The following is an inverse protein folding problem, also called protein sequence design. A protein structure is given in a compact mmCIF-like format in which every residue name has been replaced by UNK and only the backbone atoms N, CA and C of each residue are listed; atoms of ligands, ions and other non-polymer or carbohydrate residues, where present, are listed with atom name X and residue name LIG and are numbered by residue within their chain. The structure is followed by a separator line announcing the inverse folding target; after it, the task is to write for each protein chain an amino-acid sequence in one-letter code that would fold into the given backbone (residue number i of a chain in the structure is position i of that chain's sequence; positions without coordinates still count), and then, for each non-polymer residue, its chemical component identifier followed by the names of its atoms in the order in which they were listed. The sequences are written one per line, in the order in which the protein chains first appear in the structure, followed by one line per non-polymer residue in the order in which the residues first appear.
data_IF_266972393440
#
_entry.id   IF_266972393440
#
_cell.length_a   1.000
_cell.length_b   1.000
_cell.length_c   1.000
_cell.angle_alpha   90.00
_cell.angle_beta   90.00
_cell.angle_gamma   90.00
#
_symmetry.space_group_name_H-M   'P 1'
#
loop_
_entity.id
_entity.type
_entity.pdbx_description
1 polymer ?
#
# COMPACT_ATOMS: atom_id res chain seq x y z
N UNK A 1 15.43 -12.19 -9.19
CA UNK A 1 14.48 -11.36 -10.11
C UNK A 1 14.42 -10.32 -9.86
N UNK A 2 15.13 -9.31 -10.90
CA UNK A 2 14.74 -7.83 -10.76
C UNK A 2 13.60 -7.52 -11.33
N UNK A 3 12.92 -7.00 -10.71
CA UNK A 3 11.85 -6.06 -11.12
C UNK A 3 12.33 -5.46 -11.72
N UNK A 4 11.54 -5.47 -13.07
CA UNK A 4 11.69 -3.92 -14.09
C UNK A 4 11.11 -3.27 -12.95
N UNK A 5 11.92 -1.80 -12.32
CA UNK A 5 11.16 -0.47 -12.49
C UNK A 5 10.83 -0.14 -13.25
N UNK A 6 9.76 -0.25 -13.72
CA UNK A 6 9.04 0.85 -14.71
C UNK A 6 9.55 1.97 -14.90
N UNK A 7 9.51 2.39 -15.72
CA UNK A 7 10.50 3.68 -15.81
C UNK A 7 9.52 4.69 -15.26
N UNK A 8 9.48 5.30 -14.16
CA UNK A 8 9.09 6.24 -13.27
C UNK A 8 9.88 7.18 -13.43
N UNK A 9 9.44 8.09 -15.12
CA UNK A 9 9.24 8.93 -15.21
C UNK A 9 8.81 10.23 -14.20
N UNK A 10 9.49 10.56 -13.50
CA UNK A 10 9.11 11.72 -12.58
C UNK A 10 7.93 12.52 -13.51
N UNK A 11 7.17 12.95 -12.59
CA UNK A 11 6.35 13.64 -12.74
C UNK A 11 7.12 14.91 -13.72
N UNK A 12 7.41 15.56 -15.13
CA UNK A 12 7.95 16.83 -15.34
C UNK A 12 6.93 18.27 -14.30
N UNK A 13 7.47 18.76 -14.63
CA UNK A 13 7.25 20.42 -13.86
C UNK A 13 6.24 21.37 -14.92
N UNK A 14 6.75 21.09 -16.67
CA UNK A 14 6.09 20.96 -17.29
C UNK A 14 4.36 20.46 -17.37
N UNK A 15 4.43 18.89 -17.39
CA UNK A 15 3.66 18.01 -17.12
C UNK A 15 2.47 18.41 -16.01
N UNK A 16 3.02 18.60 -15.25
CA UNK A 16 2.05 19.37 -13.73
C UNK A 16 1.23 20.28 -13.80
N UNK A 17 2.27 21.29 -14.64
CA UNK A 17 1.70 22.45 -15.06
C UNK A 17 0.51 22.73 -15.90
N UNK A 18 0.77 21.46 -17.26
CA UNK A 18 -0.33 21.28 -17.72
C UNK A 18 -1.54 20.43 -17.61
N UNK A 19 -1.69 19.41 -16.23
CA UNK A 19 -2.63 18.99 -15.68
C UNK A 19 -2.89 19.65 -14.67
N UNK A 20 -2.64 20.98 -14.11
CA UNK A 20 -3.18 22.15 -13.20
C UNK A 20 -4.34 22.45 -14.24
N UNK A 21 -3.75 23.41 -15.82
CA UNK A 21 -4.32 24.03 -16.90
C UNK A 21 -5.54 23.42 -16.97
N UNK A 22 -5.51 21.90 -17.31
CA UNK A 22 -7.09 20.90 -17.54
C UNK A 22 -7.57 21.17 -16.73
N UNK A 23 -7.51 20.83 -15.18
CA UNK A 23 -8.10 20.72 -13.67
C UNK A 23 -8.72 22.19 -13.41
N UNK A 24 -8.30 23.11 -14.10
CA UNK A 24 -8.88 24.85 -13.68
C UNK A 24 -10.06 24.46 -14.63
N UNK A 25 -10.36 24.05 -16.00
CA UNK A 25 -11.12 23.90 -16.95
C UNK A 25 -12.14 22.43 -16.73
N UNK A 26 -11.78 21.78 -15.48
CA UNK A 26 -12.40 20.89 -15.28
C UNK A 26 -12.31 19.23 -15.95
N UNK A 27 -11.24 19.39 -16.74
CA UNK A 27 -10.82 18.30 -17.33
C UNK A 27 -9.90 17.32 -16.86
N UNK A 28 -10.24 15.99 -16.24
CA UNK A 28 -9.55 15.53 -15.27
C UNK A 28 -8.89 15.05 -16.10
N UNK A 29 -7.45 15.25 -15.51
CA UNK A 29 -5.92 14.24 -15.92
C UNK A 29 -4.94 13.88 -15.04
N UNK A 30 -5.91 13.89 -14.03
CA UNK A 30 -4.79 12.78 -12.64
C UNK A 30 -4.48 14.41 -11.60
N UNK A 31 -4.66 15.30 -11.90
CA UNK A 31 -4.42 16.87 -11.18
C UNK A 31 -6.19 16.95 -10.48
N UNK A 32 -6.23 17.32 -9.79
CA UNK A 32 -7.88 17.81 -9.24
C UNK A 32 -7.87 20.00 -8.87
N UNK A 33 -6.48 19.51 -8.38
CA UNK A 33 -6.34 21.35 -7.66
C UNK A 33 -4.70 21.63 -7.69
N UNK A 34 -4.14 23.24 -7.17
CA UNK A 34 -2.99 22.96 -6.53
C UNK A 34 -2.76 22.23 -5.21
N UNK A 35 -2.51 21.82 -4.58
CA UNK A 35 -2.04 21.41 -3.23
C UNK A 35 -1.36 22.39 -2.14
N UNK A 36 -1.79 23.42 -1.27
CA UNK A 36 -1.23 23.47 0.05
C UNK A 36 0.15 22.49 0.34
N UNK A 37 0.12 21.26 0.31
CA UNK A 37 1.23 20.98 0.65
C UNK A 37 2.33 20.52 -0.37
N UNK A 38 2.36 21.38 -1.63
CA UNK A 38 3.11 21.57 -3.07
C UNK A 38 4.16 22.90 -2.09
N UNK A 39 3.76 23.58 -1.02
CA UNK A 39 4.51 24.55 -1.26
C UNK A 39 6.09 23.54 0.36
N UNK A 40 5.63 22.99 0.68
CA UNK A 40 6.41 21.72 1.13
C UNK A 40 7.52 21.06 0.49
N UNK A 41 8.97 21.17 0.75
CA UNK A 41 9.76 20.53 -0.69
C UNK A 41 9.53 18.85 -0.02
N UNK A 42 9.01 18.31 1.10
CA UNK A 42 9.17 17.23 1.36
C UNK A 42 7.56 16.12 1.05
N UNK A 43 6.53 17.34 0.24
CA UNK A 43 5.45 16.94 -0.03
C UNK A 43 5.23 17.47 -1.57
N UNK A 44 5.85 17.89 -2.60
CA UNK A 44 5.69 18.30 -3.46
C UNK A 44 5.79 16.89 -4.27
N UNK A 45 4.35 17.23 -4.88
CA UNK A 45 4.31 15.76 -5.76
C UNK A 45 5.10 15.98 -6.89
N UNK A 46 6.12 16.55 -7.23
CA UNK A 46 7.52 16.34 -8.30
C UNK A 46 8.67 16.10 -7.60
N UNK A 47 8.83 16.09 -6.47
CA UNK A 47 10.03 15.90 -5.92
C UNK A 47 9.76 14.55 -4.68
N UNK A 48 8.38 14.02 -4.64
CA UNK A 48 8.54 12.87 -4.09
C UNK A 48 7.37 11.62 -4.54
N UNK A 49 7.88 10.32 -4.16
CA UNK A 49 6.76 9.73 -4.42
C UNK A 49 5.68 9.69 -3.58
N UNK A 50 4.60 9.89 -3.71
CA UNK A 50 3.04 9.93 -2.77
C UNK A 50 3.28 8.76 -2.21
N UNK A 51 3.33 8.92 -0.59
CA UNK A 51 2.99 7.34 0.35
C UNK A 51 1.76 6.82 -0.33
N UNK A 52 1.86 5.56 -0.83
CA UNK A 52 0.71 5.13 -1.26
C UNK A 52 0.32 4.27 0.51
N UNK A 53 -0.74 4.54 0.99
CA UNK A 53 -0.72 3.31 2.07
C UNK A 53 -1.47 2.50 1.75
N UNK A 54 -2.04 1.87 0.66
CA UNK A 54 -1.91 0.82 0.45
C UNK A 54 -0.72 -0.07 0.02
N UNK A 55 0.02 0.54 -0.66
CA UNK A 55 1.00 -0.16 -1.25
C UNK A 55 2.12 -0.17 0.25
N UNK A 56 2.54 0.44 0.61
CA UNK A 56 3.18 0.82 1.54
C UNK A 56 3.23 0.43 2.85
N UNK A 57 1.76 0.01 3.39
CA UNK A 57 1.36 0.10 4.70
C UNK A 57 0.73 -1.35 4.80
N UNK A 58 -1.05 -1.11 3.60
CA UNK A 58 -1.25 -2.29 3.97
C UNK A 58 -1.24 -3.37 3.52
N UNK A 59 -0.48 -3.89 2.26
CA UNK A 59 0.01 -4.65 0.93
C UNK A 59 1.45 -5.13 1.59
N UNK A 60 2.57 -4.02 1.90
CA UNK A 60 3.60 -4.76 2.42
C UNK A 60 3.53 -4.95 4.03
N UNK A 61 4.33 -3.67 4.44
CA UNK A 61 4.51 -3.87 6.20
C UNK A 61 3.46 -4.26 6.97
N UNK A 62 1.87 -3.77 7.43
CA UNK A 62 1.23 -4.43 8.31
C UNK A 62 0.82 -5.85 8.09
N UNK A 63 0.75 -6.80 6.93
CA UNK A 63 0.93 -8.41 6.56
C UNK A 63 2.27 -8.60 7.48
N UNK A 64 3.29 -8.12 7.33
CA UNK A 64 4.67 -8.64 7.86
C UNK A 64 4.30 -8.72 9.70
N UNK A 65 3.78 -7.35 9.84
CA UNK A 65 3.98 -7.16 11.39
C UNK A 65 2.84 -7.77 12.28
N UNK A 66 1.77 -8.05 11.31
CA UNK A 66 0.59 -8.60 11.92
C UNK A 66 1.12 -10.78 12.63
N UNK A 67 1.61 -10.74 11.09
CA UNK A 67 1.99 -12.29 10.97
C UNK A 67 3.31 -12.56 12.20
N UNK A 68 4.42 -11.51 12.15
CA UNK A 68 4.89 -11.55 13.58
C UNK A 68 4.25 -11.29 15.15
N UNK A 69 3.17 -10.26 14.60
CA UNK A 69 2.96 -10.38 16.71
C UNK A 69 1.67 -12.05 16.66
N UNK A 70 1.14 -12.31 15.74
CA UNK A 70 0.05 -14.00 16.26
C UNK A 70 1.56 -14.42 16.27
N UNK A 71 2.79 -14.48 15.48
CA UNK A 71 3.39 -15.76 16.01
C UNK A 71 4.25 -15.35 17.64
N UNK A 72 4.12 -14.04 17.90
CA UNK A 72 4.59 -13.97 19.08
C UNK A 72 3.26 -14.38 20.43
N UNK A 73 2.67 -14.08 19.88
CA UNK A 73 0.83 -15.00 20.22
C UNK A 73 1.03 -16.38 20.89
N UNK A 74 1.19 -16.62 19.64
CA UNK A 74 1.88 -18.47 19.25
C UNK A 74 2.53 -18.76 20.80
N UNK A 75 3.91 -18.45 21.06
CA UNK A 75 4.83 -18.50 21.09
C UNK A 75 4.01 -18.36 23.40
N UNK A 76 3.51 -17.23 23.27
CA UNK A 76 3.17 -17.07 24.65
C UNK A 76 1.80 -17.67 24.81
N UNK A 77 1.15 -19.28 24.21
CA UNK A 77 0.39 -19.74 23.97
C UNK A 77 -0.73 -20.06 23.50
N UNK A 78 -1.18 -19.23 23.00
CA UNK A 78 -2.40 -18.53 21.72
C UNK A 78 -2.04 -19.78 21.19
N UNK A 79 -3.48 -20.66 21.29
CA UNK A 79 -3.23 -21.61 20.04
C UNK A 79 -3.25 -21.49 18.42
N UNK A 80 -2.05 -21.46 17.42
CA UNK A 80 -1.97 -20.81 16.32
C UNK A 80 -2.45 -22.25 15.41
N UNK A 81 -3.14 -23.29 16.12
CA UNK A 81 -4.28 -24.26 15.26
C UNK A 81 -5.58 -23.86 15.32
N UNK A 82 -6.16 -22.80 16.34
CA UNK A 82 -7.05 -22.16 16.24
C UNK A 82 -7.03 -21.02 15.20
N UNK A 83 -5.66 -20.35 15.30
CA UNK A 83 -5.99 -19.23 14.45
C UNK A 83 -5.92 -19.52 12.79
N UNK A 84 -5.27 -20.62 12.23
CA UNK A 84 -5.15 -21.02 11.11
C UNK A 84 -6.38 -21.43 10.50
N UNK A 85 -7.05 -22.42 11.39
CA UNK A 85 -9.06 -22.95 11.06
C UNK A 85 -9.06 -21.52 10.90
N UNK A 86 -9.17 -20.74 11.86
CA UNK A 86 -10.26 -19.23 11.33
C UNK A 86 -9.53 -18.56 10.09
N UNK A 87 -8.33 -18.80 9.80
CA UNK A 87 -7.79 -18.30 8.37
C UNK A 87 -8.25 -18.48 7.86
N UNK A 88 -8.35 -20.25 7.67
CA UNK A 88 -8.66 -21.01 6.27
C UNK A 88 -10.42 -20.33 6.23
N UNK A 89 -11.20 -20.64 7.21
CA UNK A 89 -12.96 -20.54 7.19
C UNK A 89 -13.42 -18.80 7.57
N UNK A 90 -12.47 -18.37 7.27
CA UNK A 90 -12.92 -16.88 7.52
C UNK A 90 -13.48 -16.62 5.76
N UNK A 91 -14.65 -16.01 5.39
CA UNK A 91 -15.18 -15.45 4.92
C UNK A 91 -14.82 -14.62 3.58
N UNK A 92 -13.38 -14.87 3.25
CA UNK A 92 -12.77 -13.32 2.00
C UNK A 92 -13.81 -13.60 1.01
N UNK A 93 -14.47 -12.10 0.85
CA UNK A 93 -15.48 -12.12 -0.50
C UNK A 93 -14.66 -12.51 -1.68
N UNK A 94 -15.09 -12.24 -2.74
CA UNK A 94 -14.69 -12.84 -3.95
C UNK A 94 -13.38 -11.92 -4.41
N UNK A 95 -13.22 -11.14 -4.51
CA UNK A 95 -12.06 -10.30 -4.29
C UNK A 95 -10.53 -10.41 -3.51
N UNK A 96 -10.52 -10.95 -2.40
CA UNK A 96 -9.68 -11.25 -0.97
C UNK A 96 -9.71 -12.67 -1.01
N UNK A 97 -10.20 -13.10 -1.76
CA UNK A 97 -9.65 -15.01 -1.78
C UNK A 97 -8.43 -15.37 -2.53
N UNK A 98 -7.61 -14.43 -2.52
CA UNK A 98 -6.35 -14.31 -3.48
C UNK A 98 -5.41 -14.29 -2.55
N UNK A 99 -5.90 -13.18 -1.61
CA UNK A 99 -5.43 -12.23 -0.40
C UNK A 99 -5.07 -12.60 1.01
N UNK A 100 -5.99 -14.00 1.17
CA UNK A 100 -6.03 -14.79 2.33
C UNK A 100 -4.46 -14.68 2.81
N UNK A 101 -4.12 -14.23 4.21
CA UNK A 101 -2.96 -15.12 4.71
C UNK A 101 -2.64 -16.18 4.42
N UNK A 102 -1.35 -16.47 4.36
CA UNK A 102 -0.75 -17.91 4.96
C UNK A 102 -0.98 -18.68 6.00
N UNK A 103 -0.77 -20.16 6.27
CA UNK A 103 -0.78 -20.44 7.61
C UNK A 103 0.59 -19.98 8.32
N UNK A 104 0.18 -19.81 9.90
CA UNK A 104 1.15 -19.41 10.68
C UNK A 104 1.96 -20.13 11.20
N UNK A 105 3.17 -20.34 11.09
CA UNK A 105 3.68 -21.46 11.81
C UNK A 105 4.66 -20.64 12.27
N UNK A 106 5.50 -21.97 13.76
CA UNK A 106 6.22 -21.50 14.71
C UNK A 106 7.67 -22.00 13.93
N UNK A 107 8.94 -21.14 13.30
CA UNK A 107 9.90 -21.77 12.53
C UNK A 107 10.72 -22.17 13.56
N UNK A 108 11.30 -23.02 14.18
CA UNK A 108 12.21 -23.20 14.84
C UNK A 108 13.03 -22.26 14.71
#
# INVERSE_FOLDING_TARGET
EQIKVADLSMRSVDGYNAQLYHAAAKEFMGIRSESVLNKFPDFHVLNNVPRDLMHDSLEGIARIEIRQLVKKLGEQGVSLALINDRIANFGYGRTDKSNKPGAIILTQ
#
